data_IF_561058101382
#
_entry.id   IF_561058101382
#
_cell.length_a   1.000
_cell.length_b   1.000
_cell.length_c   1.000
_cell.angle_alpha   90.00
_cell.angle_beta   90.00
_cell.angle_gamma   90.00
#
_symmetry.space_group_name_H-M   'P 1'
#
loop_
_entity.id
_entity.type
_entity.pdbx_description
1 polymer ?
#
# COMPACT_ATOMS: atom_id res chain seq x y z
N UNK A 1 70.15 24.74 -7.73
CA UNK A 1 71.57 25.60 -8.42
C UNK A 1 71.34 25.42 -9.77
N UNK A 2 71.04 26.69 -9.64
CA UNK A 2 70.86 27.75 -11.16
C UNK A 2 70.22 27.34 -12.14
N UNK A 3 69.00 28.06 -12.60
CA UNK A 3 69.00 29.94 -13.16
C UNK A 3 69.63 29.78 -14.13
N UNK A 4 69.32 29.88 -15.93
CA UNK A 4 70.31 30.27 -16.61
C UNK A 4 68.83 30.96 -17.81
N UNK A 5 68.05 32.41 -17.64
CA UNK A 5 67.82 32.66 -18.71
C UNK A 5 67.97 34.33 -19.11
N UNK A 6 68.45 34.66 -20.00
CA UNK A 6 68.42 36.56 -20.40
C UNK A 6 67.87 36.87 -21.86
N UNK A 7 67.77 37.98 -22.24
CA UNK A 7 67.47 38.98 -21.75
C UNK A 7 66.07 39.95 -22.94
N UNK A 8 65.16 40.65 -23.12
CA UNK A 8 64.21 41.24 -23.66
C UNK A 8 64.41 42.17 -24.64
N UNK A 9 63.64 42.88 -25.65
CA UNK A 9 63.51 44.11 -26.47
C UNK A 9 62.48 43.72 -27.22
N UNK A 10 61.52 45.03 -27.62
CA UNK A 10 61.29 46.55 -26.84
C UNK A 10 59.74 46.92 -27.34
N UNK A 11 58.82 47.59 -26.80
CA UNK A 11 57.52 47.95 -27.34
C UNK A 11 57.33 49.24 -28.30
N UNK A 12 56.89 49.03 -29.31
CA UNK A 12 56.71 50.13 -30.06
C UNK A 12 54.70 50.18 -30.15
N UNK A 13 54.10 51.47 -30.01
CA UNK A 13 52.71 51.78 -30.23
C UNK A 13 52.49 52.35 -31.65
N UNK A 14 50.98 53.18 -31.73
CA UNK A 14 50.61 52.40 -33.34
C UNK A 14 50.12 53.38 -34.10
N UNK A 15 49.44 53.05 -34.93
CA UNK A 15 48.58 53.77 -36.11
C UNK A 15 47.40 53.70 -36.43
N UNK A 16 46.62 54.41 -35.98
CA UNK A 16 45.00 54.52 -36.21
C UNK A 16 44.51 54.88 -37.21
N UNK A 17 43.66 54.35 -38.12
CA UNK A 17 43.24 55.14 -39.52
C UNK A 17 41.97 54.31 -40.33
N UNK A 18 42.07 52.67 -39.70
CA UNK A 18 41.15 52.19 -40.61
C UNK A 18 39.95 51.63 -39.89
N UNK A 19 40.22 51.52 -38.84
CA UNK A 19 38.41 50.76 -38.38
C UNK A 19 37.66 52.05 -37.90
N UNK A 20 37.58 53.38 -38.73
CA UNK A 20 36.60 54.09 -38.22
C UNK A 20 35.55 54.05 -39.36
N UNK A 21 35.91 53.80 -40.39
CA UNK A 21 34.97 53.48 -41.95
C UNK A 21 33.95 52.29 -41.53
N UNK A 22 34.50 51.04 -41.07
CA UNK A 22 33.72 49.97 -41.25
C UNK A 22 32.68 49.25 -40.24
N UNK A 23 33.00 50.30 -39.19
CA UNK A 23 32.07 50.38 -38.22
C UNK A 23 30.90 51.10 -38.59
N UNK A 24 30.82 52.15 -39.32
CA UNK A 24 29.57 53.00 -39.91
C UNK A 24 28.78 52.05 -40.75
N UNK A 25 29.13 51.37 -41.48
CA UNK A 25 28.46 50.39 -42.48
C UNK A 25 27.79 49.17 -41.76
N UNK A 26 28.78 48.72 -40.78
CA UNK A 26 27.73 47.45 -40.14
C UNK A 26 26.82 48.16 -38.88
N UNK A 27 26.88 49.54 -38.22
CA UNK A 27 25.84 49.74 -37.40
C UNK A 27 24.87 50.18 -38.41
N UNK A 28 24.80 51.10 -38.90
CA UNK A 28 23.47 51.50 -39.99
C UNK A 28 22.62 50.34 -40.73
N UNK A 29 22.95 49.22 -41.28
CA UNK A 29 22.82 47.87 -41.77
C UNK A 29 21.90 47.06 -41.13
N UNK A 30 22.42 46.83 -39.94
CA UNK A 30 21.93 46.13 -38.38
C UNK A 30 20.38 46.96 -37.99
N UNK A 31 20.48 47.98 -38.24
CA UNK A 31 19.43 49.21 -37.61
C UNK A 31 17.92 48.67 -38.44
N UNK A 32 18.17 49.39 -39.72
CA UNK A 32 17.56 48.88 -40.73
C UNK A 32 16.77 47.44 -40.67
N UNK A 33 17.49 46.58 -40.66
CA UNK A 33 17.37 45.17 -40.64
C UNK A 33 16.37 45.06 -39.45
N UNK A 34 16.89 45.08 -38.20
CA UNK A 34 15.90 44.84 -36.80
C UNK A 34 14.33 46.22 -36.84
N UNK A 35 14.40 47.21 -37.60
CA UNK A 35 13.32 47.96 -37.92
C UNK A 35 12.04 47.26 -38.35
N UNK A 36 12.69 46.62 -40.08
CA UNK A 36 11.93 46.11 -40.67
C UNK A 36 11.11 44.65 -40.04
N UNK A 37 11.77 43.79 -38.91
CA UNK A 37 11.96 42.67 -38.57
C UNK A 37 10.93 43.03 -37.47
N UNK A 38 10.83 44.15 -36.98
CA UNK A 38 9.94 44.66 -35.63
C UNK A 38 8.47 44.96 -36.17
N UNK A 39 8.41 45.70 -37.73
CA UNK A 39 7.53 46.18 -38.26
C UNK A 39 6.76 44.86 -38.49
N UNK A 40 7.22 43.90 -39.26
CA UNK A 40 6.40 42.76 -40.02
C UNK A 40 6.06 42.04 -38.62
N UNK A 41 6.91 41.87 -37.36
CA UNK A 41 6.04 41.06 -35.89
C UNK A 41 5.10 42.14 -35.21
N UNK A 42 4.53 42.85 -35.28
CA UNK A 42 3.74 44.40 -35.26
C UNK A 42 2.33 44.30 -36.22
N UNK A 43 2.76 43.91 -37.65
CA UNK A 43 1.98 44.64 -38.70
C UNK A 43 1.34 42.93 -38.52
N UNK A 44 1.76 41.89 -37.77
CA UNK A 44 1.10 40.61 -37.76
C UNK A 44 0.75 39.60 -38.74
N UNK A 45 2.44 39.87 -39.75
CA UNK A 45 2.74 38.75 -41.02
C UNK A 45 3.65 37.61 -40.51
N UNK A 46 4.16 37.95 -38.94
CA UNK A 46 4.80 36.53 -38.94
C UNK A 46 4.06 36.30 -37.77
N UNK A 47 2.52 36.13 -37.72
CA UNK A 47 2.46 35.32 -36.52
C UNK A 47 1.28 33.81 -37.22
N UNK A 48 1.75 32.93 -36.82
CA UNK A 48 1.27 31.41 -36.81
C UNK A 48 0.82 30.67 -37.77
N UNK A 49 1.12 29.50 -37.93
CA UNK A 49 -0.09 28.24 -37.99
C UNK A 49 1.29 27.14 -37.84
N UNK A 50 1.12 26.77 -36.33
CA UNK A 50 0.58 25.45 -35.60
C UNK A 50 0.81 25.61 -34.18
N UNK A 51 0.11 26.76 -33.54
CA UNK A 51 0.03 26.49 -31.82
C UNK A 51 -1.62 26.14 -31.70
N UNK A 52 -1.87 24.59 -31.61
CA UNK A 52 -2.68 23.76 -31.66
C UNK A 52 -2.69 22.48 -30.84
N UNK A 53 -1.48 22.27 -29.77
CA UNK A 53 -1.31 21.48 -28.71
C UNK A 53 -0.45 21.98 -27.86
N UNK A 54 -1.29 22.88 -27.10
CA UNK A 54 -0.91 23.51 -25.64
C UNK A 54 -0.80 22.09 -25.05
N UNK A 55 0.40 21.59 -24.67
CA UNK A 55 1.02 20.57 -23.97
C UNK A 55 -0.05 20.89 -21.99
N UNK A 56 -1.01 20.26 -21.81
CA UNK A 56 -1.65 20.51 -20.65
C UNK A 56 -0.61 19.57 -19.92
N UNK A 57 0.34 20.33 -19.00
CA UNK A 57 1.20 19.78 -17.89
C UNK A 57 0.10 18.46 -18.02
N UNK A 58 0.71 16.92 -18.20
CA UNK A 58 0.49 16.25 -18.19
C UNK A 58 1.29 15.75 -16.54
N UNK A 59 0.85 16.50 -15.42
CA UNK A 59 0.45 16.01 -14.54
C UNK A 59 -0.70 15.36 -14.26
N UNK A 60 -1.24 14.54 -15.08
CA UNK A 60 -1.72 13.32 -15.04
C UNK A 60 -1.29 12.31 -14.81
N UNK A 61 -1.28 12.07 -12.96
CA UNK A 61 -1.51 10.95 -12.34
C UNK A 61 -2.74 10.32 -12.85
N UNK A 62 -2.94 9.39 -13.83
CA UNK A 62 -4.22 8.63 -14.20
C UNK A 62 -4.98 8.37 -12.33
N UNK A 63 -6.10 9.26 -12.70
CA UNK A 63 -7.08 9.46 -11.41
C UNK A 63 -7.01 7.77 -11.24
N UNK A 64 -6.79 7.16 -10.04
CA UNK A 64 -7.16 5.88 -9.70
C UNK A 64 -8.53 5.53 -9.84
N UNK A 65 -8.41 4.07 -10.07
CA UNK A 65 -9.86 3.53 -10.50
C UNK A 65 -11.02 4.05 -9.23
N UNK A 66 -12.22 4.41 -9.86
CA UNK A 66 -12.94 4.69 -9.11
C UNK A 66 -14.70 3.70 -8.50
N UNK A 67 -14.73 3.22 -7.74
CA UNK A 67 -15.53 2.05 -7.82
C UNK A 67 -17.06 2.73 -7.45
N UNK A 68 -17.97 2.54 -7.99
CA UNK A 68 -19.38 3.19 -8.06
C UNK A 68 -19.44 2.99 -6.24
N UNK A 69 -20.51 4.48 -6.30
CA UNK A 69 -20.66 4.57 -4.98
C UNK A 69 -21.70 3.89 -4.56
N UNK A 70 -22.06 3.81 -3.27
CA UNK A 70 -23.05 2.87 -2.33
C UNK A 70 -24.10 3.20 -2.68
N UNK A 71 -25.15 5.26 -3.56
CA UNK A 71 -26.28 4.81 -3.89
C UNK A 71 -26.64 4.42 -5.30
N UNK A 72 -25.26 3.61 -5.42
CA UNK A 72 -25.68 3.32 -7.27
C UNK A 72 -25.68 1.48 -6.95
N UNK A 73 -25.68 0.80 -5.71
CA UNK A 73 -25.99 -0.43 -5.43
C UNK A 73 -27.69 -0.49 -5.74
N UNK A 74 -28.11 -1.55 -6.99
CA UNK A 74 -29.16 -1.56 -7.54
C UNK A 74 -30.48 -2.26 -6.94
N UNK A 75 -31.29 -1.99 -7.17
CA UNK A 75 -32.68 -2.51 -6.09
C UNK A 75 -32.64 -4.58 -6.81
N UNK A 76 -33.77 -4.61 -5.83
CA UNK A 76 -33.85 -6.42 -6.05
C UNK A 76 -32.87 -7.21 -5.40
N UNK A 77 -33.01 -8.63 -5.90
CA UNK A 77 -31.80 -9.96 -5.48
C UNK A 77 -30.68 -9.55 -5.71
N UNK A 78 -29.94 -8.80 -6.86
CA UNK A 78 -28.22 -8.52 -6.85
C UNK A 78 -28.12 -7.25 -5.78
N UNK A 79 -28.70 -6.47 -5.78
CA UNK A 79 -28.41 -5.36 -4.65
C UNK A 79 -28.79 -5.84 -3.49
N UNK A 80 -29.39 -6.86 -2.70
CA UNK A 80 -29.58 -6.95 -1.61
C UNK A 80 -28.27 -8.00 -1.68
N UNK A 81 -28.26 -8.93 -2.09
CA UNK A 81 -26.41 -9.94 -1.96
C UNK A 81 -25.56 -8.74 -1.86
N UNK A 82 -25.48 -7.56 -2.77
CA UNK A 82 -24.07 -6.27 -2.99
C UNK A 82 -24.11 -6.19 -1.52
N UNK A 83 -25.47 -5.57 -1.24
CA UNK A 83 -25.50 -4.98 0.25
C UNK A 83 -25.44 -6.29 1.97
N UNK A 84 -25.65 -7.25 1.38
CA UNK A 84 -25.26 -8.30 2.20
C UNK A 84 -23.69 -8.56 2.46
N UNK A 85 -23.27 -8.62 1.01
CA UNK A 85 -21.59 -8.84 0.99
C UNK A 85 -20.49 -7.86 1.83
N UNK A 86 -21.27 -6.42 1.34
CA UNK A 86 -20.95 -5.67 1.93
C UNK A 86 -20.67 -5.53 3.41
N UNK A 87 -21.75 -5.71 4.49
CA UNK A 87 -21.96 -6.09 5.46
C UNK A 87 -21.21 -6.68 6.28
N UNK A 88 -21.16 -7.93 5.56
CA UNK A 88 -19.93 -9.20 5.84
C UNK A 88 -18.87 -8.45 5.94
N UNK A 89 -18.09 -7.52 4.56
CA UNK A 89 -17.45 -7.29 4.81
C UNK A 89 -16.93 -6.12 5.99
N UNK A 90 -17.48 -5.24 6.06
CA UNK A 90 -17.76 -4.21 7.47
C UNK A 90 -17.55 -4.45 8.66
N UNK A 91 -18.21 -5.77 9.15
CA UNK A 91 -18.75 -6.33 10.08
C UNK A 91 -18.40 -7.63 10.08
N UNK A 92 -17.64 -8.10 10.06
CA UNK A 92 -17.49 -9.50 9.78
C UNK A 92 -17.71 -10.90 10.90
N UNK A 93 -16.98 -10.63 11.63
CA UNK A 93 -17.11 -11.14 13.40
C UNK A 93 -18.48 -11.20 13.38
N UNK A 94 -19.82 -9.99 13.42
CA UNK A 94 -21.21 -9.61 13.38
C UNK A 94 -21.94 -10.43 12.06
N UNK A 95 -21.54 -10.39 10.94
CA UNK A 95 -22.35 -11.10 9.97
C UNK A 95 -21.88 -12.67 9.66
N UNK A 96 -20.67 -12.75 10.02
CA UNK A 96 -20.30 -14.29 9.51
C UNK A 96 -19.62 -14.60 10.62
N UNK A 97 -20.01 -14.37 11.90
CA UNK A 97 -19.46 -15.23 13.19
C UNK A 97 -19.23 -16.48 13.29
N UNK A 98 -19.95 -17.19 12.76
CA UNK A 98 -19.87 -18.94 12.73
C UNK A 98 -18.35 -18.90 11.84
N UNK A 99 -17.78 -18.54 11.39
CA UNK A 99 -16.64 -18.51 10.59
C UNK A 99 -15.29 -17.66 10.88
N UNK A 100 -15.43 -17.20 12.00
CA UNK A 100 -14.30 -15.83 12.70
C UNK A 100 -14.46 -16.52 14.10
N UNK A 101 -13.06 -16.79 13.83
CA UNK A 101 -12.32 -16.86 15.16
C UNK A 101 -11.49 -15.90 16.01
N UNK A 102 -11.98 -14.30 15.70
CA UNK A 102 -11.01 -13.40 15.97
C UNK A 102 -12.45 -12.24 16.26
N UNK A 103 -11.65 -10.94 16.67
CA UNK A 103 -12.48 -9.58 16.29
C UNK A 103 -11.98 -9.05 15.02
N UNK A 104 -11.48 -9.63 14.06
CA UNK A 104 -11.61 -8.92 12.91
C UNK A 104 -12.17 -8.60 12.11
N UNK A 105 -12.38 -7.68 11.08
CA UNK A 105 -13.26 -7.40 9.80
C UNK A 105 -12.47 -7.46 8.54
N UNK A 106 -13.03 -7.54 7.58
CA UNK A 106 -12.38 -7.15 6.46
C UNK A 106 -12.13 -6.01 5.97
N UNK A 107 -12.70 -5.28 6.42
CA UNK A 107 -12.43 -3.50 6.52
C UNK A 107 -11.10 -3.39 7.43
N UNK A 108 -10.87 -3.76 8.38
CA UNK A 108 -9.75 -3.66 9.06
C UNK A 108 -8.56 -3.42 8.25
N UNK A 109 -8.09 -4.31 6.99
CA UNK A 109 -7.05 -4.45 6.39
C UNK A 109 -7.13 -3.59 5.00
N UNK A 110 -8.60 -4.16 4.57
CA UNK A 110 -9.23 -3.26 3.24
C UNK A 110 -10.04 -2.25 3.37
N UNK A 111 -9.32 -1.17 3.64
CA UNK A 111 -9.66 0.29 4.27
C UNK A 111 -11.31 0.56 3.20
N UNK A 112 -11.92 1.65 3.78
CA UNK A 112 -13.09 1.93 3.06
C UNK A 112 -13.87 1.13 2.42
N UNK A 113 -14.40 0.32 2.93
CA UNK A 113 -14.97 -1.27 2.69
C UNK A 113 -14.21 -2.20 1.65
N UNK A 114 -12.66 -1.88 0.84
CA UNK A 114 -12.43 -2.27 0.12
C UNK A 114 -12.36 -1.44 -1.27
N UNK A 115 -12.51 -0.30 -1.10
CA UNK A 115 -12.52 0.74 -2.25
C UNK A 115 -11.00 1.91 -1.89
N UNK A 116 -10.00 1.51 -1.22
CA UNK A 116 -9.09 2.46 -0.84
C UNK A 116 -7.63 2.04 -1.88
N UNK A 117 -7.38 2.91 -2.36
CA UNK A 117 -6.34 2.52 -2.99
C UNK A 117 -5.05 2.10 -1.89
N UNK A 118 -3.98 1.05 -2.18
CA UNK A 118 -2.60 1.27 -1.94
C UNK A 118 -3.29 0.34 -0.22
N UNK A 119 -4.80 -0.48 -0.14
CA UNK A 119 -4.82 -0.99 1.13
C UNK A 119 -5.76 -2.59 0.63
N UNK A 120 -4.74 -3.17 -0.34
CA UNK A 120 -5.73 -3.57 -1.38
C UNK A 120 -6.99 -4.53 -1.26
N UNK A 121 -7.47 -2.88 -2.49
CA UNK A 121 -9.02 -2.72 -2.92
C UNK A 121 -9.50 -3.53 -3.41
N UNK A 122 -10.64 -4.38 -3.26
CA UNK A 122 -11.06 -5.40 -4.01
C UNK A 122 -11.90 -5.38 -5.29
N UNK A 123 -11.95 -4.03 -5.78
CA UNK A 123 -12.24 -3.64 -7.24
C UNK A 123 -10.70 -4.44 -8.33
N UNK A 124 -9.32 -4.05 -8.15
CA UNK A 124 -8.11 -4.45 -7.94
C UNK A 124 -7.84 -6.03 -8.10
N UNK A 125 -8.64 -6.46 -7.42
CA UNK A 125 -8.14 -7.97 -6.83
C UNK A 125 -9.63 -8.64 -7.46
N UNK A 126 -10.31 -8.27 -7.76
CA UNK A 126 -11.51 -8.86 -8.66
C UNK A 126 -10.99 -9.31 -10.34
N UNK A 127 -10.56 -8.42 -10.76
CA UNK A 127 -9.80 -8.18 -12.23
C UNK A 127 -8.74 -8.90 -12.63
N UNK A 128 -8.01 -9.94 -11.48
CA UNK A 128 -6.78 -10.59 -11.57
C UNK A 128 -6.98 -12.35 -10.98
N UNK A 129 -8.00 -12.57 -11.15
CA UNK A 129 -8.50 -13.66 -10.21
C UNK A 129 -9.06 -14.60 -11.30
N UNK A 130 -8.97 -15.88 -12.00
CA UNK A 130 -8.11 -16.76 -11.22
C UNK A 130 -6.64 -16.51 -11.13
N UNK A 131 -6.36 -16.40 -10.56
CA UNK A 131 -4.32 -16.38 -10.50
C UNK A 131 -3.79 -17.49 -9.90
N UNK A 132 -2.54 -17.97 -10.44
CA UNK A 132 -1.24 -18.41 -9.79
C UNK A 132 -0.97 -18.00 -8.16
N UNK A 133 -0.65 -18.82 -7.11
CA UNK A 133 -0.66 -18.85 -6.13
C UNK A 133 0.76 -19.58 -5.55
N UNK A 134 1.98 -18.82 -4.80
CA UNK A 134 2.98 -19.45 -4.65
C UNK A 134 3.16 -20.20 -3.50
N UNK A 135 2.01 -19.42 -2.40
CA UNK A 135 1.88 -20.00 -1.40
C UNK A 135 1.41 -21.28 -0.79
N UNK A 136 0.44 -21.81 -1.76
CA UNK A 136 -0.23 -23.53 -2.12
C UNK A 136 0.16 -23.71 -3.07
N UNK A 137 0.69 -23.82 -4.22
CA UNK A 137 1.14 -23.83 -5.24
C UNK A 137 -0.19 -24.35 -6.19
N UNK A 138 -0.94 -23.44 -6.31
CA UNK A 138 -2.35 -23.67 -7.37
C UNK A 138 -2.84 -22.75 -8.02
N UNK A 139 -3.60 -22.61 -8.99
CA UNK A 139 -4.31 -21.97 -8.98
C UNK A 139 -5.77 -21.52 -7.81
N UNK A 140 -5.71 -20.51 -7.87
CA UNK A 140 -6.79 -19.97 -7.03
C UNK A 140 -7.89 -19.04 -7.54
N UNK A 141 -8.97 -19.76 -7.45
CA UNK A 141 -10.72 -18.67 -7.99
C UNK A 141 -10.28 -17.44 -6.77
N UNK A 142 -11.25 -16.87 -7.01
CA UNK A 142 -11.62 -15.06 -6.27
C UNK A 142 -11.87 -15.73 -4.42
N UNK A 143 -13.17 -17.42 -4.29
CA UNK A 143 -13.81 -18.00 -3.63
C UNK A 143 -12.18 -18.73 -2.95
N UNK A 144 -11.54 -19.19 -3.12
CA UNK A 144 -10.20 -19.97 -2.50
C UNK A 144 -9.47 -19.20 -2.08
N UNK A 145 -9.35 -17.52 -2.97
CA UNK A 145 -8.94 -16.54 -2.14
C UNK A 145 -9.45 -15.91 -1.09
N UNK A 146 -10.83 -15.72 -1.07
CA UNK A 146 -11.43 -15.21 0.56
C UNK A 146 -11.52 -16.23 1.16
N UNK A 147 -11.29 -18.28 0.95
CA UNK A 147 -11.08 -18.61 2.14
C UNK A 147 -10.18 -18.86 2.45
N UNK A 148 -9.05 -17.84 1.79
CA UNK A 148 -7.64 -17.91 2.77
C UNK A 148 -7.48 -16.62 3.62
N UNK A 149 -8.91 -15.74 3.14
CA UNK A 149 -8.74 -14.69 4.08
C UNK A 149 -9.36 -14.91 5.55
N UNK A 150 -10.53 -15.94 5.65
CA UNK A 150 -10.97 -16.54 6.58
C UNK A 150 -10.38 -17.64 7.64
N UNK A 151 -9.12 -18.42 7.41
CA UNK A 151 -8.59 -19.08 7.42
C UNK A 151 -7.00 -18.84 8.13
N UNK A 152 -6.66 -17.51 7.76
CA UNK A 152 -5.64 -17.24 7.98
C UNK A 152 -5.83 -15.34 8.89
N UNK A 153 -6.28 -14.29 7.98
CA UNK A 153 -6.51 -13.26 8.85
C UNK A 153 -7.87 -13.25 9.62
N UNK A 154 -8.96 -13.81 9.31
CA UNK A 154 -10.05 -14.21 10.10
C UNK A 154 -9.86 -15.57 11.23
N UNK A 155 -8.59 -16.01 11.02
CA UNK A 155 -8.77 -16.81 12.35
C UNK A 155 -9.18 -18.16 12.55
N UNK A 156 -10.20 -18.54 11.36
CA UNK A 156 -11.10 -19.02 11.43
C UNK A 156 -10.83 -20.65 11.97
N UNK A 157 -9.62 -21.22 12.61
CA UNK A 157 -9.70 -22.61 13.11
C UNK A 157 -10.11 -22.41 14.73
N UNK A 158 -9.88 -21.35 15.27
CA UNK A 158 -10.71 -20.93 16.94
C UNK A 158 -12.36 -20.44 16.57
N UNK A 159 -12.87 -20.63 15.51
CA UNK A 159 -14.61 -20.24 14.99
C UNK A 159 -15.69 -21.01 15.44
N UNK A 160 -16.01 -20.61 15.99
CA UNK A 160 -17.41 -22.20 16.44
C UNK A 160 -17.79 -23.00 15.55
N UNK A 161 -17.51 -23.16 14.34
CA UNK A 161 -17.03 -24.38 13.22
C UNK A 161 -15.91 -24.77 12.96
N UNK A 162 -15.12 -24.15 13.67
CA UNK A 162 -13.39 -24.67 13.67
C UNK A 162 -12.90 -24.92 11.90
N UNK A 163 -13.62 -23.47 11.33
CA UNK A 163 -13.01 -23.87 9.71
C UNK A 163 -13.89 -22.22 9.00
N UNK A 164 -13.08 -22.16 7.98
CA UNK A 164 -13.71 -21.02 6.91
C UNK A 164 -14.95 -21.34 6.49
N UNK A 165 -15.71 -20.71 5.85
CA UNK A 165 -17.08 -21.63 4.99
C UNK A 165 -16.85 -22.65 4.32
N UNK A 166 -18.28 -23.48 4.32
CA UNK A 166 -17.57 -24.70 2.68
C UNK A 166 -17.62 -24.07 1.81
N UNK A 167 -17.23 -24.74 0.93
CA UNK A 167 -17.27 -24.07 -0.56
C UNK A 167 -18.70 -23.95 -0.83
N UNK A 168 -19.05 -22.93 -2.11
CA UNK A 168 -20.11 -22.63 -2.60
C UNK A 168 -21.25 -21.60 -1.33
N UNK A 169 -20.76 -21.66 -0.20
CA UNK A 169 -21.28 -20.96 0.76
C UNK A 169 -22.29 -19.81 0.56
N UNK A 170 -22.91 -19.22 0.74
CA UNK A 170 -23.47 -18.03 0.61
C UNK A 170 -22.63 -16.73 1.14
N UNK A 171 -22.13 -16.60 1.97
CA UNK A 171 -20.89 -15.87 2.63
C UNK A 171 -20.13 -15.32 1.60
N UNK A 172 -19.69 -16.42 0.48
CA UNK A 172 -18.74 -16.43 -0.66
C UNK A 172 -19.59 -15.67 -1.82
N UNK A 173 -20.55 -16.22 -2.10
CA UNK A 173 -21.30 -15.46 -2.57
C UNK A 173 -21.89 -13.95 -2.88
N UNK A 174 -22.33 -13.65 -1.68
CA UNK A 174 -22.36 -12.09 -1.27
C UNK A 174 -21.07 -11.16 -1.30
N UNK A 175 -20.13 -12.12 -0.64
CA UNK A 175 -18.62 -11.16 -0.28
C UNK A 175 -18.04 -11.11 -2.41
N UNK A 176 -18.32 -12.21 -2.66
CA UNK A 176 -17.58 -12.10 -4.59
C UNK A 176 -18.85 -11.39 -5.13
N UNK A 177 -20.24 -11.14 -5.12
CA UNK A 177 -20.85 -10.01 -5.38
C UNK A 177 -20.65 -8.58 -5.69
N UNK A 178 -20.59 -8.38 -3.99
CA UNK A 178 -19.96 -7.38 -3.75
C UNK A 178 -18.34 -6.79 -4.14
N UNK A 179 -17.48 -7.77 -4.24
CA UNK A 179 -16.00 -7.23 -4.76
C UNK A 179 -16.02 -7.01 -5.96
N UNK A 180 -16.95 -7.89 -7.33
CA UNK A 180 -17.27 -7.80 -8.30
C UNK A 180 -17.95 -6.62 -9.03
N UNK A 181 -18.88 -6.04 -7.94
CA UNK A 181 -19.83 -4.48 -8.02
C UNK A 181 -19.00 -3.76 -8.15
N UNK A 182 -17.86 -3.51 -6.91
CA UNK A 182 -16.71 -2.71 -7.09
C UNK A 182 -16.15 -2.45 -8.10
N UNK A 183 -15.80 -3.31 -8.63
CA UNK A 183 -14.85 -3.92 -10.14
C UNK A 183 -15.85 -3.15 -11.59
N UNK A 184 -16.70 -2.61 -11.31
CA UNK A 184 -17.86 -2.37 -12.62
C UNK A 184 -16.89 -1.26 -13.16
N UNK A 185 -16.55 -1.78 -14.54
CA UNK A 185 -16.14 -0.84 -15.38
C UNK A 185 -14.08 -0.84 -15.01
N UNK A 186 -13.83 -1.65 -14.65
CA UNK A 186 -12.42 -2.12 -14.25
C UNK A 186 -12.05 -3.16 -15.32
N UNK A 187 -10.83 -3.17 -16.02
CA UNK A 187 -10.74 -4.13 -17.09
C UNK A 187 -10.04 -5.13 -16.61
N UNK A 188 -10.57 -6.62 -16.99
CA UNK A 188 -10.34 -7.89 -16.24
C UNK A 188 -8.73 -8.05 -16.72
N UNK A 189 -7.96 -8.80 -16.09
CA UNK A 189 -6.73 -9.30 -16.61
C UNK A 189 -5.04 -8.30 -16.18
N UNK A 190 -6.38 -6.78 -16.24
CA UNK A 190 -4.56 -6.16 -16.10
C UNK A 190 -4.65 -5.66 -14.40
N UNK A 191 -3.22 -5.52 -14.07
CA UNK A 191 -2.52 -4.87 -13.20
C UNK A 191 -3.11 -3.32 -12.66
N UNK A 192 -3.89 -3.02 -11.45
CA UNK A 192 -4.59 -1.76 -11.70
C UNK A 192 -3.83 -0.77 -11.12
N UNK A 193 -3.12 0.46 -10.97
CA UNK A 193 -2.44 1.43 -10.37
C UNK A 193 -3.42 1.43 -8.78
N UNK A 194 -3.02 1.35 -7.48
CA UNK A 194 -3.03 1.35 -6.46
C UNK A 194 -3.63 -0.07 -6.04
N UNK A 195 -3.22 -1.36 -6.82
CA UNK A 195 -3.65 -2.32 -6.23
C UNK A 195 -2.59 -3.04 -5.13
N UNK A 196 -3.41 -3.80 -3.90
CA UNK A 196 -2.37 -4.29 -3.06
C UNK A 196 -2.00 -3.53 -1.63
N UNK A 197 -0.59 -3.91 -1.54
CA UNK A 197 -0.19 -2.94 -0.13
C UNK A 197 0.96 -2.04 -1.19
N UNK A 198 1.79 -1.10 -1.31
CA UNK A 198 3.05 -0.57 -1.92
C UNK A 198 3.91 -1.01 -1.33
N UNK A 199 4.53 -1.89 -2.15
CA UNK A 199 5.86 -2.21 -1.51
C UNK A 199 6.98 -1.23 -1.49
N UNK A 200 7.48 -1.44 0.22
CA UNK A 200 8.45 -0.07 0.64
C UNK A 200 10.02 -0.45 0.64
N UNK A 201 10.89 -0.18 0.04
CA UNK A 201 12.21 -0.22 -0.15
C UNK A 201 12.84 -0.10 0.97
N UNK A 202 13.98 -1.53 1.39
CA UNK A 202 14.18 -1.71 2.83
C UNK A 202 15.25 -0.59 2.62
N UNK A 203 15.03 -0.40 4.17
CA UNK A 203 16.12 0.71 4.74
C UNK A 203 17.85 0.26 4.93
N UNK A 204 19.11 1.20 4.41
CA UNK A 204 19.72 0.72 5.04
C UNK A 204 20.02 -0.03 6.35
N UNK A 205 19.34 0.78 7.46
CA UNK A 205 19.44 0.31 8.70
C UNK A 205 18.36 -1.15 8.81
N UNK A 206 17.67 -1.65 7.80
CA UNK A 206 16.85 -2.66 8.10
C UNK A 206 16.14 -2.77 9.03
N UNK A 207 15.09 -3.53 10.02
CA UNK A 207 13.91 -3.10 10.63
C UNK A 207 14.90 -3.60 12.32
N UNK A 208 13.98 -2.53 13.17
CA UNK A 208 14.38 -2.84 14.77
C UNK A 208 13.19 -2.55 15.42
N UNK A 209 12.80 -3.68 16.45
CA UNK A 209 11.78 -3.83 17.31
C UNK A 209 11.52 -2.79 17.89
N UNK A 210 12.93 -2.45 18.51
CA UNK A 210 13.04 -1.48 20.14
C UNK A 210 12.31 -0.12 19.38
N UNK A 211 13.59 0.12 18.20
CA UNK A 211 12.63 1.68 18.00
C UNK A 211 11.49 1.77 17.33
N UNK A 212 11.00 0.54 16.74
CA UNK A 212 9.27 0.08 16.66
C UNK A 212 8.67 0.52 17.33
N UNK A 213 8.91 -0.25 18.57
CA UNK A 213 8.40 0.21 20.08
C UNK A 213 8.03 1.85 20.67
N UNK A 214 9.46 2.43 19.96
CA UNK A 214 9.40 4.21 20.44
C UNK A 214 7.93 4.49 19.54
N UNK A 215 8.25 4.41 18.19
CA UNK A 215 6.93 4.95 17.49
C UNK A 215 6.00 4.30 17.31
N UNK A 216 5.26 2.92 17.86
CA UNK A 216 4.24 2.43 18.32
C UNK A 216 3.72 3.21 19.16
N UNK A 217 4.55 3.53 20.61
CA UNK A 217 3.64 4.10 21.66
C UNK A 217 3.77 5.85 21.48
N UNK A 218 4.18 6.43 20.45
CA UNK A 218 4.24 7.73 20.00
C UNK A 218 2.76 8.09 19.19
N UNK A 219 2.50 6.89 17.79
CA UNK A 219 1.84 6.99 16.95
C UNK A 219 0.53 6.32 16.88
N UNK A 220 0.69 4.94 17.90
CA UNK A 220 -0.25 3.87 17.31
C UNK A 220 -1.38 3.24 18.96
N UNK A 221 -0.76 3.86 19.75
CA UNK A 221 -1.20 3.18 20.97
C UNK A 221 -2.35 3.61 21.78
N UNK A 222 -2.74 4.78 21.17
CA UNK A 222 -3.40 5.55 21.69
C UNK A 222 -4.98 5.00 21.13
N UNK A 223 -4.67 4.22 20.20
CA UNK A 223 -5.79 3.80 19.25
C UNK A 223 -6.16 1.87 19.10
N UNK A 224 -4.53 1.21 19.36
CA UNK A 224 -4.52 0.11 19.00
C UNK A 224 -4.46 -0.57 20.37
N UNK A 225 -4.08 0.31 21.86
CA UNK A 225 -3.58 -0.11 23.04
C UNK A 225 -2.34 0.17 23.37
N UNK A 226 -1.99 0.29 24.39
CA UNK A 226 -0.51 -0.36 24.97
C UNK A 226 -0.26 -1.37 24.82
N UNK A 227 -1.02 -2.83 24.73
CA UNK A 227 -0.64 -4.16 24.06
C UNK A 227 -1.27 -4.39 23.00
N UNK A 228 -1.67 -3.52 22.49
CA UNK A 228 -1.81 -4.30 21.02
C UNK A 228 -3.13 -4.54 20.78
N UNK A 229 -4.31 -4.98 22.13
CA UNK A 229 -5.09 -5.52 22.04
C UNK A 229 -6.55 -4.69 21.42
N UNK A 230 -6.46 -3.35 20.95
CA UNK A 230 -7.45 -2.77 20.07
C UNK A 230 -8.28 -2.44 21.31
N UNK A 231 -9.28 -1.48 20.56
CA UNK A 231 -10.68 -1.37 21.29
C UNK A 231 -11.96 -1.68 20.98
N UNK A 232 -12.58 -1.46 21.82
CA UNK A 232 -14.21 -2.04 22.09
C UNK A 232 -15.38 -0.64 22.27
N UNK A 233 -16.25 -0.85 21.73
CA UNK A 233 -17.49 0.23 22.11
C UNK A 233 -17.96 -0.12 23.72
N UNK A 234 -18.92 0.34 24.03
CA UNK A 234 -19.99 -0.13 25.13
C UNK A 234 -20.77 -1.06 24.91
N UNK A 235 -21.01 -1.74 23.59
CA UNK A 235 -21.65 -2.56 22.94
C UNK A 235 -20.44 -3.81 22.73
N UNK A 236 -19.53 -3.91 23.33
CA UNK A 236 -18.42 -4.70 22.72
C UNK A 236 -17.88 -5.34 21.72
N UNK A 237 -18.36 -3.93 20.78
CA UNK A 237 -17.77 -4.33 18.81
C UNK A 237 -16.38 -3.60 19.12
N UNK A 238 -15.89 -4.61 18.42
CA UNK A 238 -14.21 -3.95 18.16
C UNK A 238 -14.27 -2.60 16.89
N UNK A 239 -13.50 -1.37 17.36
CA UNK A 239 -13.30 -0.05 16.63
C UNK A 239 -12.22 -0.19 16.06
N UNK A 240 -11.27 -0.35 17.24
CA UNK A 240 -9.94 -0.47 16.79
C UNK A 240 -9.25 -1.96 17.12
N UNK A 241 -8.85 -2.69 15.64
CA UNK A 241 -8.52 -3.86 15.68
C UNK A 241 -7.22 -3.94 16.76
N UNK A 242 -7.25 -5.26 17.10
CA UNK A 242 -6.21 -5.97 17.97
C UNK A 242 -5.39 -6.28 16.44
N UNK A 243 -3.78 -5.76 17.21
CA UNK A 243 -2.58 -5.85 16.25
C UNK A 243 -2.01 -7.15 16.75
N UNK A 244 -1.75 -7.53 17.77
CA UNK A 244 -1.10 -8.86 17.85
C UNK A 244 -2.20 -9.61 19.34
N UNK A 245 -1.38 -10.83 19.40
CA UNK A 245 -2.46 -11.30 20.91
C UNK A 245 -3.87 -12.43 20.22
N UNK A 246 -4.04 -12.94 21.18
CA UNK A 246 -5.77 -14.19 20.85
C UNK A 246 -6.63 -13.07 19.86
N UNK A 247 -6.81 -12.16 19.67
CA UNK A 247 -7.70 -11.73 18.97
C UNK A 247 -7.65 -11.20 17.79
N UNK A 248 -6.10 -10.97 17.08
CA UNK A 248 -5.73 -10.54 16.23
C UNK A 248 -5.49 -11.47 14.94
N UNK A 249 -5.15 -11.27 13.58
CA UNK A 249 -4.67 -12.18 12.54
C UNK A 249 -4.19 -13.67 13.43
N UNK A 250 -3.38 -14.49 12.67
CA UNK A 250 -2.72 -15.44 12.74
C UNK A 250 -1.47 -15.63 12.64
N UNK A 251 -0.41 -16.68 12.70
CA UNK A 251 0.84 -16.71 12.25
C UNK A 251 0.86 -16.86 10.64
N UNK A 252 -0.45 -17.45 10.27
CA UNK A 252 -0.05 -17.75 8.27
C UNK A 252 -0.94 -16.62 7.75
N UNK A 253 -1.23 -15.74 8.31
CA UNK A 253 -1.73 -14.42 7.67
C UNK A 253 -0.63 -13.75 6.77
N UNK A 254 -1.23 -13.32 5.73
CA UNK A 254 -0.05 -12.06 5.30
C UNK A 254 0.10 -10.91 5.42
N UNK A 255 0.03 -10.23 6.62
CA UNK A 255 -0.01 -9.21 7.52
C UNK A 255 0.50 -9.35 8.32
N UNK A 256 0.87 -10.51 9.06
CA UNK A 256 2.24 -11.05 9.83
C UNK A 256 3.59 -11.07 9.06
N UNK A 257 3.85 -10.82 8.40
CA UNK A 257 5.17 -10.51 7.37
C UNK A 257 5.50 -9.08 7.72
N UNK A 258 6.82 -8.78 8.11
CA UNK A 258 7.30 -7.49 8.18
C UNK A 258 7.04 -6.42 6.82
N UNK A 259 7.46 -7.10 5.83
CA UNK A 259 7.04 -6.22 4.68
C UNK A 259 6.01 -5.49 4.48
N UNK A 260 4.71 -6.83 4.25
CA UNK A 260 3.40 -6.13 4.08
C UNK A 260 2.61 -5.47 4.95
N UNK A 261 3.39 -5.75 6.24
CA UNK A 261 2.97 -4.74 7.32
C UNK A 261 3.20 -2.97 7.26
N UNK A 262 4.74 -3.06 6.77
CA UNK A 262 5.29 -2.07 6.54
C UNK A 262 4.59 -1.02 5.50
N UNK A 263 4.69 -1.65 4.60
CA UNK A 263 3.82 -1.30 3.22
C UNK A 263 2.30 -0.62 3.48
N UNK A 264 1.24 -1.44 4.32
CA UNK A 264 -0.11 -1.22 4.72
C UNK A 264 0.02 0.56 5.45
N UNK A 265 1.34 0.15 6.41
CA UNK A 265 1.20 1.26 7.48
C UNK A 265 1.83 2.48 7.32
N UNK A 266 2.72 2.01 6.09
CA UNK A 266 3.24 3.70 5.58
C UNK A 266 2.31 4.46 4.89
N UNK A 267 1.30 3.79 3.88
CA UNK A 267 0.30 3.97 3.09
C UNK A 267 -1.13 4.27 3.80
N UNK A 268 -1.21 4.07 5.33
CA UNK A 268 -2.44 4.07 5.36
C UNK A 268 -2.65 3.75 6.92
N UNK A 269 -1.56 4.68 7.42
CA UNK A 269 -1.50 4.20 9.29
C UNK A 269 -0.36 5.77 9.88
N UNK A 270 -0.67 6.64 10.66
CA UNK A 270 -2.08 6.72 11.33
C UNK A 270 -3.26 7.15 10.16
N UNK A 271 -4.35 6.57 10.95
CA UNK A 271 -5.24 6.44 9.97
C UNK A 271 -5.65 7.58 9.79
N UNK A 272 -6.19 8.18 8.17
CA UNK A 272 -6.27 9.74 7.92
C UNK A 272 -4.83 10.25 7.55
N UNK A 273 -3.88 9.56 7.90
CA UNK A 273 -2.40 10.16 8.08
C UNK A 273 -1.74 9.93 6.97
N UNK A 274 -2.07 9.36 5.91
CA UNK A 274 -1.18 8.34 5.03
C UNK A 274 0.40 9.47 4.86
N UNK A 275 1.17 8.22 4.67
CA UNK A 275 2.64 8.74 4.47
C UNK A 275 3.41 9.31 5.46
N UNK A 276 2.62 9.83 6.83
CA UNK A 276 3.10 10.50 8.01
C UNK A 276 4.40 9.82 8.46
N UNK A 277 4.27 8.96 8.55
CA UNK A 277 5.71 7.56 8.93
C UNK A 277 6.67 8.10 7.69
N UNK A 278 7.79 7.80 8.18
CA UNK A 278 8.95 7.78 7.22
C UNK A 278 9.19 6.16 7.16
N UNK A 279 9.77 5.38 5.99
CA UNK A 279 10.01 4.53 5.79
C UNK A 279 10.63 3.67 6.86
N UNK A 280 11.58 4.17 7.52
CA UNK A 280 12.65 3.67 8.32
C UNK A 280 11.27 3.46 9.68
N UNK A 281 10.71 4.39 10.44
CA UNK A 281 10.06 4.22 11.05
C UNK A 281 8.61 3.23 10.81
N UNK A 282 7.83 3.19 9.45
CA UNK A 282 7.08 2.10 9.11
C UNK A 282 7.43 0.41 8.95
N UNK A 283 8.62 0.41 8.66
CA UNK A 283 9.48 -0.68 8.54
C UNK A 283 9.93 -1.42 10.30
N UNK A 284 10.24 -0.16 11.31
CA UNK A 284 10.58 -0.94 12.58
C UNK A 284 9.34 -0.86 13.32
N UNK A 285 8.15 -0.43 12.76
CA UNK A 285 7.33 -0.46 13.53
C UNK A 285 6.40 -2.22 13.15
N UNK A 286 6.54 -2.05 11.74
CA UNK A 286 6.08 -3.19 11.93
C UNK A 286 6.57 -4.36 12.22
N UNK A 287 7.75 -4.32 12.21
CA UNK A 287 8.39 -5.35 13.15
C UNK A 287 8.36 -5.48 14.32
N UNK A 288 8.11 -4.24 15.36
CA UNK A 288 7.43 -4.64 16.50
C UNK A 288 6.22 -5.26 17.20
N UNK A 289 4.93 -4.80 15.82
CA UNK A 289 4.06 -5.36 15.53
C UNK A 289 4.01 -7.09 15.40
N UNK A 290 4.80 -7.12 14.39
CA UNK A 290 4.98 -8.76 13.94
C UNK A 290 6.15 -9.45 14.94
N UNK A 291 6.91 -8.69 15.93
CA UNK A 291 7.46 -9.26 16.76
C UNK A 291 6.94 -10.51 17.67
N UNK A 292 5.52 -9.60 17.96
CA UNK A 292 4.56 -9.93 19.66
C UNK A 292 3.90 -11.53 18.83
N UNK A 293 3.23 -11.91 19.50
CA UNK A 293 2.56 -13.59 19.68
C UNK A 293 1.37 -13.38 18.81
N UNK A 294 0.83 -14.42 18.44
CA UNK A 294 -0.92 -14.52 17.42
C UNK A 294 -1.08 -15.78 17.50
N UNK A 295 -1.96 -16.35 17.57
CA UNK A 295 -2.95 -17.40 17.47
C UNK A 295 -2.02 -18.07 16.17
N UNK A 296 -1.55 -19.56 16.52
CA UNK A 296 -0.74 -20.39 15.76
C UNK A 296 -1.20 -20.51 14.26
N UNK A 297 -0.01 -20.66 13.58
CA UNK A 297 -0.20 -21.18 11.97
C UNK A 297 -1.26 -22.66 12.10
N UNK A 298 -2.42 -21.99 11.34
CA UNK A 298 -3.06 -23.41 11.19
C UNK A 298 -2.25 -24.79 10.01
N UNK A 299 -1.44 -24.16 9.39
CA UNK A 299 -0.29 -25.62 8.82
C UNK A 299 0.23 -25.86 10.13
N UNK A 300 0.96 -25.43 10.91
CA UNK A 300 1.83 -26.05 11.84
C UNK A 300 1.26 -27.63 12.51
N UNK A 301 2.13 -28.48 12.14
CA UNK A 301 1.14 -30.13 12.86
C UNK A 301 2.71 -30.55 12.83
N UNK A 302 3.84 -29.87 13.53
CA UNK A 302 4.57 -30.02 13.79
C UNK A 302 5.33 -29.08 15.14
N UNK A 303 6.56 -28.77 14.90
CA UNK A 303 7.89 -27.99 15.93
C UNK A 303 7.25 -26.72 14.70
N UNK A 304 7.43 -25.55 16.07
CA UNK A 304 7.80 -24.23 15.34
C UNK A 304 8.56 -24.10 14.00
N UNK A 305 9.74 -24.82 13.98
CA UNK A 305 10.85 -24.42 13.77
C UNK A 305 10.86 -25.62 11.98
N UNK A 306 9.91 -26.83 11.72
CA UNK A 306 9.42 -26.92 11.23
C UNK A 306 8.62 -26.17 9.78
N UNK A 307 7.63 -25.95 10.72
CA UNK A 307 6.81 -24.94 10.01
C UNK A 307 7.34 -24.05 9.46
N UNK A 308 8.60 -23.22 9.99
CA UNK A 308 9.30 -22.07 9.64
C UNK A 308 9.92 -22.06 8.69
N UNK A 309 10.46 -23.47 8.29
CA UNK A 309 11.32 -23.79 7.03
C UNK A 309 10.27 -24.44 5.94
N UNK A 310 9.17 -24.89 6.18
CA UNK A 310 7.88 -25.16 4.81
C UNK A 310 7.69 -24.33 4.60
N UNK A 311 6.78 -23.20 5.58
CA UNK A 311 5.74 -22.45 5.16
C UNK A 311 6.22 -20.85 5.43
N UNK A 312 7.73 -20.33 5.80
CA UNK A 312 7.70 -19.70 6.08
C UNK A 312 9.23 -18.93 6.01
N UNK A 313 9.94 -19.87 5.11
CA UNK A 313 10.82 -19.79 4.47
C UNK A 313 11.22 -19.36 3.16
N UNK A 314 12.04 -17.60 3.27
CA UNK A 314 12.10 -16.75 2.36
C UNK A 314 11.21 -15.42 2.66
N UNK A 315 10.73 -15.62 3.92
CA UNK A 315 9.29 -14.48 4.06
C UNK A 315 10.25 -13.70 5.46
N UNK A 316 10.11 -12.00 5.52
CA UNK A 316 10.36 -11.38 5.82
C UNK A 316 9.73 -11.65 7.51
N UNK A 317 9.38 -12.64 8.40
CA UNK A 317 8.54 -12.99 9.02
C UNK A 317 9.77 -13.34 10.95
N UNK A 318 9.26 -12.71 11.95
CA UNK A 318 9.94 -13.74 13.33
C UNK A 318 9.10 -15.04 13.62
N UNK A 319 8.11 -15.60 13.05
CA UNK A 319 7.61 -16.81 13.11
C UNK A 319 9.32 -17.66 13.04
N UNK A 320 9.22 -18.58 14.19
CA UNK A 320 10.58 -19.49 14.10
C UNK A 320 11.71 -18.73 14.67
N UNK A 321 11.70 -17.75 15.37
CA UNK A 321 12.57 -17.07 15.64
C UNK A 321 12.99 -16.69 17.34
N UNK A 322 13.93 -16.52 17.47
CA UNK A 322 14.07 -16.80 19.17
C UNK A 322 14.17 -15.12 19.49
N UNK A 323 13.14 -13.93 20.01
CA UNK A 323 13.19 -12.83 20.14
C UNK A 323 12.83 -12.32 21.80
N UNK A 324 13.99 -11.74 22.38
CA UNK A 324 14.06 -11.42 24.07
C UNK A 324 13.56 -12.84 24.44
N UNK A 325 14.43 -13.64 24.63
CA UNK A 325 14.60 -15.26 24.67
C UNK A 325 13.52 -15.66 25.11
N UNK A 326 12.42 -15.89 23.90
CA UNK A 326 11.14 -16.53 23.59
C UNK A 326 11.14 -16.78 22.27
N UNK A 327 10.99 -18.43 22.09
CA UNK A 327 10.36 -18.41 20.81
C UNK A 327 9.35 -18.22 20.47
N UNK A 328 9.33 -17.58 19.26
CA UNK A 328 7.83 -16.72 18.85
C UNK A 328 7.26 -17.96 17.50
N UNK A 329 6.44 -17.85 17.28
CA UNK A 329 5.47 -18.75 16.50
C UNK A 329 5.06 -20.01 17.27
N UNK A 330 4.98 -20.19 18.73
CA UNK A 330 3.99 -21.05 19.28
C UNK A 330 2.58 -20.78 19.58
N UNK A 331 2.31 -19.72 19.16
CA UNK A 331 0.67 -19.73 19.26
C UNK A 331 -0.14 -18.66 20.48
N UNK A 332 -1.16 -18.29 20.01
CA UNK A 332 -1.52 -17.43 22.02
C UNK A 332 -2.56 -18.81 22.33
N UNK A 333 -2.68 -18.60 23.97
CA UNK A 333 -4.08 -19.62 24.03
C UNK A 333 -5.38 -19.52 23.41
N UNK A 334 -5.66 -19.69 23.04
CA UNK A 334 -7.73 -20.42 23.24
C UNK A 334 -7.76 -18.58 23.59
N UNK A 335 -8.56 -18.25 22.98
CA UNK A 335 -9.33 -17.07 23.37
C UNK A 335 -10.03 -17.75 24.33
N UNK A 336 -10.49 -17.24 25.69
CA UNK A 336 -11.14 -17.34 26.63
C UNK A 336 -12.79 -17.19 25.99
N UNK A 337 -13.52 -17.78 25.77
CA UNK A 337 -15.02 -17.22 25.53
C UNK A 337 -15.44 -16.27 26.07
N UNK A 338 -15.58 -15.17 25.63
CA UNK A 338 -16.63 -14.18 26.25
C UNK A 338 -17.94 -15.42 26.48
N UNK A 339 -18.36 -15.25 27.88
CA UNK A 339 -19.55 -15.47 28.55
C UNK A 339 -20.20 -14.16 27.85
N UNK A 340 -21.49 -14.40 27.04
CA UNK A 340 -22.33 -13.59 26.68
C UNK A 340 -22.68 -13.00 27.99
N UNK A 341 -22.63 -11.57 27.52
CA UNK A 341 -23.73 -11.14 29.00
C UNK A 341 -25.03 -11.79 28.57
#
# INVERSE_FOLDING_TARGET
MDDDAPPPAPQDRPAKGRFARDVIYAVGGGFALFAIAAYAFDAGWLRDRKAGEADGDRNVHAALFQPPPDSAIPDGPEGDAIRRGQAIFMNTSANASDFVGNNLSCSNCHLDGGRRANSAPMWAAWTVYPKYRSKNKQINTMEDRVKGCFTYSMNAQHSPTGGPPPAGHDVYKDLQIYMHWLATGAPTGQDLEGAGYPELEKTAAGYDPARGRQVYAANCATCHGADGQGQYDLNGRPVFPALWGPRSYNWGAGMARVNTAAGFIKANMPLGQSDRLTDQQAWDVAAFINSQERPKDPRQTGTVQETAQKNHGGEETFYGRTYQGRLIGVGTPEPTTRARP
#
